data_IF_080076562816
#
_entry.id   IF_080076562816
#
_cell.length_a   1.000
_cell.length_b   1.000
_cell.length_c   1.000
_cell.angle_alpha   90.00
_cell.angle_beta   90.00
_cell.angle_gamma   90.00
#
_symmetry.space_group_name_H-M   'P 1'
#
loop_
_entity.id
_entity.type
_entity.pdbx_description
1 polymer ?
#
# COMPACT_ATOMS: atom_id res chain seq x y z
N UNK A 1 -8.58 7.66 18.15
CA UNK A 1 -8.05 6.83 16.96
C UNK A 1 -7.02 5.93 16.88
N UNK A 2 -6.50 4.69 17.07
CA UNK A 2 -5.86 3.34 16.98
C UNK A 2 -4.16 4.26 16.33
N UNK A 3 -3.00 4.17 17.45
CA UNK A 3 -1.79 4.63 16.86
C UNK A 3 -0.60 3.68 16.73
N UNK A 4 0.18 3.29 15.70
CA UNK A 4 1.14 2.16 15.59
C UNK A 4 2.14 3.71 15.18
N UNK A 5 2.98 3.48 16.09
CA UNK A 5 4.31 4.41 16.32
C UNK A 5 5.86 3.30 16.03
N UNK A 6 6.54 3.75 15.12
CA UNK A 6 8.13 3.24 15.05
C UNK A 6 9.25 4.10 15.47
N UNK A 7 10.09 3.79 16.38
CA UNK A 7 11.38 4.64 16.05
C UNK A 7 12.23 4.52 15.11
N UNK A 8 12.71 5.40 14.99
CA UNK A 8 13.94 4.94 13.68
C UNK A 8 15.41 6.17 14.11
N UNK A 9 16.65 4.82 13.75
CA UNK A 9 17.87 5.02 14.64
C UNK A 9 18.77 4.16 15.06
N UNK A 10 20.12 4.70 14.98
CA UNK A 10 21.33 3.62 15.54
C UNK A 10 20.85 2.85 16.56
N UNK A 11 21.63 2.04 17.61
CA UNK A 11 21.42 1.46 18.68
C UNK A 11 22.68 2.62 19.27
N UNK A 12 21.79 2.53 20.75
CA UNK A 12 21.75 3.42 22.07
C UNK A 12 21.44 4.84 21.47
N UNK A 13 20.56 5.25 20.70
CA UNK A 13 20.65 6.67 20.18
C UNK A 13 18.78 6.88 21.09
N UNK A 14 18.93 6.37 22.05
CA UNK A 14 17.80 7.22 22.55
C UNK A 14 16.31 6.23 22.55
N UNK A 15 15.72 5.37 21.68
CA UNK A 15 14.36 4.86 20.89
C UNK A 15 13.82 4.24 22.21
N UNK A 16 14.53 3.56 23.01
CA UNK A 16 13.73 2.69 23.61
C UNK A 16 13.72 3.16 25.05
N UNK A 17 14.15 4.10 25.55
CA UNK A 17 14.26 5.58 26.64
C UNK A 17 12.79 5.68 26.17
N UNK A 18 12.50 6.51 25.11
CA UNK A 18 11.43 6.76 24.12
C UNK A 18 10.18 6.31 24.78
N UNK A 19 10.36 4.85 24.27
CA UNK A 19 9.20 4.10 24.20
C UNK A 19 8.80 3.80 25.49
N UNK A 20 9.60 3.68 26.36
CA UNK A 20 9.07 3.40 27.83
C UNK A 20 8.33 4.37 28.54
N UNK A 21 8.53 5.65 27.87
CA UNK A 21 7.81 6.68 28.88
C UNK A 21 6.49 6.83 28.11
N UNK A 22 6.21 5.72 26.87
CA UNK A 22 4.62 6.06 26.05
C UNK A 22 4.16 4.96 27.41
N UNK A 23 4.73 4.00 27.73
CA UNK A 23 4.31 2.61 28.98
C UNK A 23 3.53 2.93 30.26
N UNK A 24 2.00 2.72 30.70
CA UNK A 24 1.37 1.31 30.05
C UNK A 24 0.52 2.03 28.62
N UNK A 25 0.26 3.03 28.03
CA UNK A 25 -0.65 3.32 27.88
C UNK A 25 -0.37 2.91 26.42
N UNK A 26 0.95 2.67 25.87
CA UNK A 26 1.16 2.22 24.85
C UNK A 26 2.29 0.84 24.12
N UNK A 27 1.51 0.02 24.35
CA UNK A 27 2.07 -1.35 24.25
C UNK A 27 3.49 -1.58 23.49
N UNK A 28 4.47 -1.94 24.12
CA UNK A 28 5.64 -1.85 23.38
C UNK A 28 5.89 -3.17 22.80
N UNK A 29 6.82 -3.43 21.52
CA UNK A 29 6.71 -4.41 20.96
C UNK A 29 8.16 -4.91 20.26
N UNK A 30 9.23 -5.39 20.74
CA UNK A 30 10.92 -4.92 20.61
C UNK A 30 11.42 -6.54 20.16
N UNK A 31 12.14 -6.21 19.64
CA UNK A 31 13.01 -7.40 18.92
C UNK A 31 13.92 -8.12 19.78
N UNK A 32 14.75 -7.03 20.09
CA UNK A 32 15.56 -7.48 20.94
C UNK A 32 14.94 -8.48 22.04
N UNK A 33 14.08 -8.04 22.70
CA UNK A 33 13.40 -8.69 24.08
C UNK A 33 12.26 -9.89 23.61
N UNK A 34 12.15 -9.55 22.38
CA UNK A 34 11.62 -11.05 21.47
C UNK A 34 12.18 -12.43 21.73
N UNK A 35 14.11 -11.62 21.14
CA UNK A 35 14.70 -12.71 20.78
C UNK A 35 15.19 -13.03 22.55
N UNK A 36 15.14 -12.61 23.56
CA UNK A 36 15.38 -13.05 24.67
C UNK A 36 14.11 -13.90 25.21
N UNK A 37 13.00 -13.95 24.92
CA UNK A 37 12.12 -14.42 25.25
C UNK A 37 12.20 -15.73 24.43
N UNK A 38 11.76 -15.95 22.89
CA UNK A 38 11.98 -16.75 22.13
C UNK A 38 13.30 -17.80 22.69
N UNK A 39 14.37 -17.31 22.66
CA UNK A 39 15.46 -18.33 22.54
C UNK A 39 16.60 -18.32 23.81
N UNK A 40 15.94 -17.91 24.36
CA UNK A 40 17.21 -17.37 26.20
C UNK A 40 18.36 -16.39 25.86
N UNK A 41 18.66 -16.46 24.19
CA UNK A 41 19.97 -15.38 24.03
C UNK A 41 19.68 -15.06 23.04
N UNK A 42 21.15 -14.17 22.20
CA UNK A 42 20.46 -13.33 21.08
C UNK A 42 21.31 -14.69 20.01
N UNK A 43 20.42 -15.33 19.43
CA UNK A 43 21.35 -16.42 18.26
C UNK A 43 20.78 -15.68 16.81
N UNK A 44 22.36 -15.61 16.21
CA UNK A 44 22.31 -14.43 14.80
C UNK A 44 22.21 -16.11 13.70
N UNK A 45 21.13 -16.72 13.94
CA UNK A 45 20.86 -17.61 12.82
C UNK A 45 19.59 -16.88 12.00
N UNK A 46 19.42 -17.03 10.53
CA UNK A 46 18.60 -16.77 9.70
C UNK A 46 17.19 -17.47 10.49
N UNK A 47 16.98 -18.86 10.79
CA UNK A 47 15.61 -19.24 11.22
C UNK A 47 14.77 -18.79 12.51
N UNK A 48 16.15 -18.13 13.47
CA UNK A 48 15.47 -17.78 15.01
C UNK A 48 15.52 -16.06 14.64
N UNK A 49 16.22 -15.22 13.32
CA UNK A 49 15.58 -14.16 12.94
C UNK A 49 14.43 -14.43 12.32
N UNK A 50 14.07 -15.28 11.19
CA UNK A 50 12.33 -15.73 11.05
C UNK A 50 11.65 -15.59 12.00
N UNK A 51 12.05 -16.85 12.87
CA UNK A 51 10.74 -16.90 13.96
C UNK A 51 10.70 -15.25 14.77
N UNK A 52 11.70 -14.60 15.38
CA UNK A 52 11.46 -13.13 15.88
C UNK A 52 10.71 -12.58 14.94
N UNK A 53 10.60 -12.70 13.66
CA UNK A 53 9.82 -11.62 12.48
C UNK A 53 8.45 -11.69 13.11
N UNK A 54 8.28 -13.18 12.45
CA UNK A 54 6.93 -13.20 12.84
C UNK A 54 6.28 -13.20 14.06
N UNK A 55 6.99 -13.36 15.26
CA UNK A 55 6.13 -13.24 16.46
C UNK A 55 6.13 -12.00 16.46
N UNK A 56 7.10 -11.07 16.16
CA UNK A 56 6.89 -9.50 16.24
C UNK A 56 5.72 -9.05 15.31
N UNK A 57 5.41 -9.53 14.47
CA UNK A 57 4.46 -9.16 13.60
C UNK A 57 3.28 -9.44 13.80
N UNK A 58 2.91 -10.90 14.26
CA UNK A 58 1.90 -11.25 15.04
C UNK A 58 1.33 -10.81 15.73
N UNK A 59 2.34 -10.13 16.90
CA UNK A 59 1.75 -9.23 18.48
C UNK A 59 1.37 -8.15 17.81
N UNK A 60 2.05 -7.44 17.04
CA UNK A 60 1.59 -5.89 16.89
C UNK A 60 0.14 -6.22 15.76
N UNK A 61 -0.08 -6.88 14.56
CA UNK A 61 -1.17 -7.26 14.16
C UNK A 61 -2.09 -7.43 15.56
N UNK A 62 -2.12 -8.69 16.08
CA UNK A 62 -3.14 -8.78 17.67
C UNK A 62 -3.39 -7.34 17.96
N UNK A 63 -2.57 -6.39 18.61
CA UNK A 63 -2.75 -5.14 19.02
C UNK A 63 -3.32 -4.58 18.76
N UNK A 64 -3.42 -4.43 17.12
CA UNK A 64 -3.98 -3.03 16.75
C UNK A 64 -5.34 -3.49 16.39
N UNK A 65 -5.61 -5.00 16.26
CA UNK A 65 -7.11 -6.03 15.70
C UNK A 65 -7.93 -5.37 17.17
N UNK A 66 -7.08 -5.18 18.21
CA UNK A 66 -7.65 -5.09 19.37
C UNK A 66 -8.18 -3.36 19.68
N UNK A 67 -7.28 -2.67 18.69
CA UNK A 67 -7.61 -1.00 19.23
C UNK A 67 -6.76 -0.40 20.05
N UNK A 68 -5.43 -1.30 20.39
CA UNK A 68 -4.44 -0.83 21.45
C UNK A 68 -3.76 -0.10 20.05
N UNK A 69 -3.12 1.08 21.04
CA UNK A 69 -2.12 2.05 20.88
C UNK A 69 -0.67 0.78 20.76
N UNK A 70 0.42 1.06 19.71
CA UNK A 70 1.56 0.29 19.29
C UNK A 70 2.54 0.77 19.05
N UNK A 71 3.92 0.40 20.19
CA UNK A 71 5.08 1.03 19.45
C UNK A 71 5.94 -0.10 19.45
N UNK A 72 6.94 0.33 18.40
CA UNK A 72 8.01 -0.77 17.76
C UNK A 72 9.16 -0.21 17.70
N UNK A 73 9.92 -0.49 19.37
CA UNK A 73 11.20 0.51 18.99
C UNK A 73 12.82 -0.05 18.67
N UNK A 74 12.59 -0.81 17.31
CA UNK A 74 13.59 -1.29 16.70
C UNK A 74 14.29 0.06 15.95
N UNK A 75 15.54 -0.83 15.72
CA UNK A 75 16.48 0.69 14.49
C UNK A 75 15.48 1.42 13.61
N UNK A 76 14.29 0.34 13.03
CA UNK A 76 13.68 0.68 11.53
C UNK A 76 14.38 1.66 10.53
N UNK A 77 16.03 1.34 10.09
CA UNK A 77 16.87 2.20 9.63
C UNK A 77 16.24 1.96 7.93
N UNK A 78 16.27 0.75 7.81
CA UNK A 78 15.80 0.32 6.34
C UNK A 78 14.30 1.02 5.80
N UNK A 79 14.16 1.66 4.41
CA UNK A 79 12.96 2.17 4.11
C UNK A 79 11.86 1.26 3.63
N UNK A 80 11.97 -0.11 3.51
CA UNK A 80 11.57 -1.43 3.49
C UNK A 80 10.88 -1.62 4.58
N UNK A 81 11.38 -1.85 5.47
CA UNK A 81 10.91 -1.87 6.99
C UNK A 81 9.96 -0.85 7.17
N UNK A 82 10.07 0.69 7.50
CA UNK A 82 9.37 1.61 7.45
C UNK A 82 8.40 1.10 6.90
N UNK A 83 8.04 0.83 5.43
CA UNK A 83 6.72 0.87 4.47
C UNK A 83 6.55 -0.39 5.15
N UNK A 84 6.31 -1.33 5.47
CA UNK A 84 6.02 -2.51 6.08
C UNK A 84 5.45 -2.27 6.82
N UNK A 85 5.39 -1.26 8.33
CA UNK A 85 4.98 -0.85 9.05
C UNK A 85 3.71 0.04 8.57
N UNK A 86 4.08 0.78 7.94
CA UNK A 86 2.91 1.64 7.27
C UNK A 86 1.63 1.21 7.00
N UNK A 87 2.30 0.16 6.02
CA UNK A 87 1.11 -0.62 5.58
C UNK A 87 0.31 -1.18 6.04
N UNK A 88 1.33 -1.72 7.32
CA UNK A 88 0.46 -2.79 8.67
C UNK A 88 -1.02 -1.23 9.15
N UNK A 89 -0.04 -0.49 9.70
CA UNK A 89 -0.84 0.39 10.41
C UNK A 89 -2.24 0.73 9.18
N UNK A 90 -1.84 0.93 8.10
CA UNK A 90 -3.12 1.64 7.32
C UNK A 90 -3.90 -0.18 7.22
N UNK A 91 -3.45 -1.27 6.81
CA UNK A 91 -4.41 -2.23 7.37
C UNK A 91 -5.31 -2.05 8.34
N UNK A 92 -5.14 -1.49 9.24
CA UNK A 92 -5.89 -1.81 10.80
C UNK A 92 -6.19 -0.20 11.22
N UNK A 93 -6.40 0.67 10.25
CA UNK A 93 -6.97 1.73 10.67
C UNK A 93 -6.49 2.88 11.31
N UNK A 94 -4.91 2.59 11.59
CA UNK A 94 -3.98 2.92 12.68
C UNK A 94 -3.74 4.11 11.98
N UNK A 95 -2.80 5.50 12.73
CA UNK A 95 -2.56 6.15 11.93
C UNK A 95 -0.92 5.75 12.36
N UNK A 96 0.73 6.13 11.54
CA UNK A 96 1.59 5.39 11.40
C UNK A 96 2.41 6.70 11.91
N UNK A 97 3.74 6.82 12.52
CA UNK A 97 3.79 8.00 13.39
C UNK A 97 5.20 7.03 13.14
N UNK A 98 6.12 8.17 13.10
CA UNK A 98 7.67 7.93 12.88
C UNK A 98 8.69 8.96 13.68
N UNK A 99 9.39 8.07 15.02
CA UNK A 99 9.60 9.06 16.06
C UNK A 99 11.38 8.78 15.24
N UNK A 100 11.98 10.12 14.56
CA UNK A 100 13.59 9.85 14.30
C UNK A 100 14.70 10.41 15.34
N UNK A 101 15.48 10.07 15.52
CA UNK A 101 16.72 9.42 15.97
C UNK A 101 17.84 9.40 15.25
N UNK A 102 18.05 9.85 14.10
CA UNK A 102 19.34 9.54 13.27
C UNK A 102 19.55 10.99 13.06
N UNK A 103 19.43 11.65 13.96
CA UNK A 103 20.31 13.00 14.25
C UNK A 103 21.13 12.94 15.05
N UNK A 104 21.25 11.73 16.06
CA UNK A 104 21.90 11.52 17.10
C UNK A 104 22.97 11.07 16.61
N UNK A 105 24.49 11.52 17.19
CA UNK A 105 25.79 11.44 16.49
C UNK A 105 26.18 9.66 16.80
N UNK A 106 26.86 9.53 15.79
CA UNK A 106 27.42 8.14 15.84
C UNK A 106 28.60 7.98 17.39
N UNK A 107 29.32 8.94 17.37
CA UNK A 107 30.03 8.93 18.98
C UNK A 107 29.37 8.84 19.60
N UNK A 108 28.10 9.40 20.50
CA UNK A 108 27.25 9.63 21.23
C UNK A 108 26.61 7.73 21.32
N UNK A 109 26.40 7.42 19.81
CA UNK A 109 25.82 6.22 20.55
C UNK A 109 26.19 5.34 20.61
N UNK A 110 28.06 5.14 20.07
CA UNK A 110 29.05 4.28 20.55
C UNK A 110 29.30 4.54 22.04
N UNK A 111 29.66 5.79 22.42
CA UNK A 111 29.91 6.14 23.81
C UNK A 111 28.49 5.38 25.11
N UNK A 112 27.53 5.86 24.35
CA UNK A 112 26.18 4.89 25.75
C UNK A 112 25.94 3.61 25.45
N UNK A 113 26.71 2.92 24.10
CA UNK A 113 26.45 1.79 23.91
C UNK A 113 27.53 0.91 24.95
N UNK A 114 28.60 1.73 24.94
CA UNK A 114 29.67 0.99 25.98
C UNK A 114 29.33 0.92 27.67
N UNK A 115 28.43 1.73 27.62
CA UNK A 115 28.13 2.60 29.44
C UNK A 115 26.84 1.21 29.72
N UNK A 116 25.96 0.25 28.96
CA UNK A 116 25.29 -0.82 29.03
C UNK A 116 26.28 -1.84 29.06
N UNK A 117 25.12 -2.61 30.22
CA UNK A 117 24.98 -3.71 30.70
C UNK A 117 25.83 -5.03 29.47
N UNK A 118 26.85 -5.54 29.67
CA UNK A 118 27.87 -6.39 28.31
C UNK A 118 26.81 -7.39 27.58
N UNK A 119 25.35 -7.88 28.23
CA UNK A 119 24.13 -8.41 27.05
C UNK A 119 23.59 -7.62 26.54
N UNK A 120 23.45 -6.21 26.89
CA UNK A 120 22.75 -5.75 25.85
C UNK A 120 23.78 -4.26 24.90
N UNK A 121 24.88 -4.85 25.01
CA UNK A 121 26.05 -3.99 24.05
C UNK A 121 25.49 -4.93 22.71
N UNK A 122 25.57 -3.68 21.67
CA UNK A 122 25.80 -3.79 20.81
C UNK A 122 27.47 -4.02 20.02
N UNK A 123 27.79 -3.07 20.62
CA UNK A 123 29.23 -2.89 20.08
C UNK A 123 29.36 -2.00 18.98
N UNK A 124 30.55 -1.21 19.07
CA UNK A 124 31.48 -0.02 18.35
C UNK A 124 31.14 -0.64 17.01
N UNK A 125 32.14 -1.24 16.50
CA UNK A 125 32.03 -2.05 15.32
C UNK A 125 30.70 -2.32 14.08
N UNK A 126 29.44 -2.87 15.24
CA UNK A 126 28.40 -2.98 14.52
C UNK A 126 27.53 -1.80 14.31
N UNK A 127 27.64 -0.51 15.70
CA UNK A 127 27.32 0.59 15.25
C UNK A 127 27.81 1.37 14.20
N UNK A 128 29.08 1.54 13.69
CA UNK A 128 29.86 2.49 12.84
C UNK A 128 29.22 1.68 11.54
N UNK A 129 29.40 0.30 11.35
CA UNK A 129 28.59 -0.30 10.14
C UNK A 129 26.78 0.29 9.91
N UNK A 130 26.21 0.40 10.66
CA UNK A 130 24.87 0.84 10.72
C UNK A 130 24.95 2.32 10.02
N UNK A 131 25.53 2.99 10.63
CA UNK A 131 26.17 4.51 10.47
C UNK A 131 26.56 4.58 9.06
N UNK A 132 27.22 4.04 8.52
CA UNK A 132 28.11 3.86 7.14
C UNK A 132 26.94 3.49 6.14
N UNK A 133 26.32 2.86 6.75
CA UNK A 133 25.05 1.64 5.40
C UNK A 133 23.93 2.28 5.15
N UNK A 134 23.39 3.20 6.33
CA UNK A 134 21.96 3.92 6.89
C UNK A 134 22.24 5.31 6.46
N UNK A 135 22.96 5.75 7.06
CA UNK A 135 23.52 7.24 7.43
C UNK A 135 23.81 8.05 6.94
N UNK A 136 25.43 7.59 6.48
CA UNK A 136 26.27 8.12 6.28
C UNK A 136 26.30 9.14 4.78
N UNK A 137 26.08 9.87 4.24
CA UNK A 137 26.37 10.64 3.26
C UNK A 137 24.77 10.66 2.84
N UNK A 138 23.61 10.51 4.03
CA UNK A 138 22.23 10.38 3.28
C UNK A 138 21.74 11.90 3.68
N UNK A 139 20.68 12.28 3.22
CA UNK A 139 20.04 13.52 4.27
C UNK A 139 19.36 12.99 4.89
N UNK A 140 19.44 13.58 6.63
CA UNK A 140 18.52 13.05 7.37
C UNK A 140 17.62 14.51 7.87
N UNK A 141 16.29 14.17 8.49
CA UNK A 141 16.19 12.84 8.84
C UNK A 141 15.91 12.18 7.44
N UNK A 142 16.11 10.35 7.72
CA UNK A 142 15.87 9.79 6.45
C UNK A 142 14.28 9.52 5.88
N UNK A 143 14.04 9.83 4.14
CA UNK A 143 12.84 9.88 4.19
C UNK A 143 11.84 8.84 4.84
N UNK A 144 10.80 9.56 5.07
CA UNK A 144 9.07 8.43 5.57
C UNK A 144 9.07 7.73 4.57
N UNK A 145 8.83 6.40 3.82
CA UNK A 145 7.75 6.13 2.29
C UNK A 145 6.90 6.61 2.48
N UNK A 146 6.55 7.03 1.85
CA UNK A 146 5.13 7.12 1.01
C UNK A 146 4.03 6.00 1.25
N UNK A 147 3.28 5.93 1.82
CA UNK A 147 2.44 4.42 1.79
C UNK A 147 0.70 5.07 1.99
N UNK A 148 0.60 4.72 0.80
CA UNK A 148 -0.63 5.39 0.45
C UNK A 148 -1.43 4.99 1.24
N UNK A 149 -2.67 5.26 2.14
CA UNK A 149 -4.16 5.43 3.23
C UNK A 149 -4.46 3.71 2.54
N UNK A 150 -4.86 3.75 1.40
CA UNK A 150 -5.10 2.52 0.58
C UNK A 150 -4.15 1.19 0.16
N UNK A 151 -3.69 0.91 1.73
CA UNK A 151 -3.04 -0.24 1.94
C UNK A 151 -3.99 -1.19 1.85
N UNK A 152 -3.42 -2.76 1.53
CA UNK A 152 -4.24 -3.63 1.11
C UNK A 152 -5.03 -4.26 2.58
N UNK A 153 -5.59 -2.87 3.43
CA UNK A 153 -6.66 -3.48 4.37
C UNK A 153 -7.98 -3.12 4.54
N UNK A 154 -7.99 -2.49 3.56
CA UNK A 154 -9.49 -2.15 3.17
C UNK A 154 -10.43 -3.05 2.17
N UNK A 155 -10.64 -3.96 2.67
CA UNK A 155 -11.51 -4.98 2.19
C UNK A 155 -13.29 -4.52 1.45
N UNK A 156 -13.31 -3.78 0.41
CA UNK A 156 -14.17 -2.87 0.26
C UNK A 156 -15.61 -4.28 0.77
N UNK A 157 -16.38 -3.18 2.03
CA UNK A 157 -17.36 -3.54 2.44
C UNK A 157 -18.48 -2.21 2.31
N UNK A 158 -19.44 -2.81 0.49
CA UNK A 158 -20.45 -2.23 0.39
C UNK A 158 -21.50 -2.03 1.35
N UNK A 159 -22.07 -0.87 1.29
CA UNK A 159 -23.39 -0.97 2.07
C UNK A 159 -24.17 -1.11 0.97
N UNK A 160 -25.37 -1.73 1.74
CA UNK A 160 -26.29 -3.03 0.80
C UNK A 160 -26.90 -1.57 0.49
N UNK A 161 -27.09 -0.57 1.31
CA UNK A 161 -28.36 0.56 0.42
C UNK A 161 -27.98 0.95 -0.40
N UNK A 162 -26.60 1.49 -1.27
CA UNK A 162 -25.69 1.81 -2.36
C UNK A 162 -26.40 1.59 -3.44
N UNK A 163 -26.46 1.84 -4.72
CA UNK A 163 -27.11 1.84 -6.07
C UNK A 163 -25.54 0.58 -6.39
N UNK A 164 -25.88 -0.29 -7.25
CA UNK A 164 -25.43 -1.21 -7.39
C UNK A 164 -25.16 -1.23 -8.91
N UNK A 165 -23.61 -1.67 -8.95
CA UNK A 165 -22.98 -0.83 -10.01
C UNK A 165 -21.59 -1.79 -10.72
N UNK A 166 -21.50 -1.90 -11.75
CA UNK A 166 -20.18 -2.40 -12.32
C UNK A 166 -19.32 -1.99 -12.59
N UNK A 167 -18.00 -1.94 -12.16
CA UNK A 167 -17.05 -1.11 -12.85
C UNK A 167 -16.35 -1.75 -14.24
N UNK A 168 -16.16 -1.23 -15.08
CA UNK A 168 -15.47 -1.49 -16.09
C UNK A 168 -14.26 -0.70 -16.90
N UNK A 169 -13.16 -1.43 -17.08
CA UNK A 169 -12.08 -0.49 -17.39
C UNK A 169 -12.26 -0.54 -19.40
N UNK A 170 -11.22 0.06 -20.15
CA UNK A 170 -11.44 0.59 -21.23
C UNK A 170 -10.10 -0.69 -21.79
N UNK A 171 -8.99 0.25 -22.09
CA UNK A 171 -7.77 -0.64 -22.90
C UNK A 171 -7.45 -2.22 -22.48
N UNK A 172 -7.73 -2.54 -23.15
CA UNK A 172 -7.38 -4.41 -23.08
C UNK A 172 -9.19 -4.66 -22.72
N UNK A 173 -10.01 -4.67 -22.34
CA UNK A 173 -11.11 -4.18 -21.76
C UNK A 173 -12.23 -4.50 -22.83
N UNK A 174 -12.83 -3.69 -23.09
CA UNK A 174 -13.93 -2.63 -23.68
C UNK A 174 -12.84 -2.46 -25.40
N UNK A 175 -12.08 -1.83 -25.14
CA UNK A 175 -11.74 -1.28 -26.40
C UNK A 175 -10.13 -2.09 -26.71
N UNK A 176 -9.84 -2.86 -27.82
CA UNK A 176 -8.79 -3.60 -28.31
C UNK A 176 -7.80 -2.28 -28.91
N UNK A 177 -6.16 -2.02 -28.23
CA UNK A 177 -5.45 -1.24 -29.00
C UNK A 177 -5.40 -1.54 -30.38
N UNK A 178 -5.19 -0.91 -31.58
CA UNK A 178 -5.24 -1.27 -33.17
C UNK A 178 -3.78 -0.30 -33.20
N UNK A 179 -2.48 -0.87 -33.34
CA UNK A 179 -1.41 -0.28 -33.96
C UNK A 179 -0.73 0.77 -33.11
N UNK A 180 -1.53 0.70 -32.08
CA UNK A 180 -1.13 2.58 -31.52
C UNK A 180 -0.08 2.02 -30.01
N UNK A 181 0.69 2.86 -29.24
CA UNK A 181 1.20 2.71 -27.98
C UNK A 181 0.28 3.28 -27.12
N UNK A 182 0.37 2.19 -25.97
CA UNK A 182 -0.13 2.71 -24.72
C UNK A 182 -0.70 3.54 -24.32
N UNK A 183 0.16 4.46 -24.35
CA UNK A 183 0.02 6.29 -24.24
C UNK A 183 -0.01 7.50 -25.48
N UNK A 184 -0.45 6.60 -26.79
CA UNK A 184 -0.81 7.51 -27.76
C UNK A 184 -2.20 7.78 -27.47
N UNK A 185 -2.69 8.82 -26.80
CA UNK A 185 -3.73 9.38 -26.11
C UNK A 185 -4.64 9.80 -27.59
N UNK A 186 -4.13 10.24 -28.34
CA UNK A 186 -4.74 11.18 -30.18
C UNK A 186 -5.47 10.03 -30.57
N UNK A 187 -5.21 8.75 -30.81
CA UNK A 187 -5.11 7.58 -31.45
C UNK A 187 -6.46 6.43 -31.11
N UNK A 188 -7.03 6.92 -29.57
CA UNK A 188 -8.08 5.95 -28.71
C UNK A 188 -9.17 6.01 -29.30
N UNK A 189 -9.30 6.83 -30.57
CA UNK A 189 -10.89 6.64 -30.91
C UNK A 189 -10.80 5.83 -32.32
N UNK A 190 -9.90 5.49 -32.26
CA UNK A 190 -9.49 4.38 -33.48
C UNK A 190 -9.17 2.73 -33.04
N UNK A 191 -9.21 3.10 -31.25
CA UNK A 191 -9.26 0.69 -31.16
C UNK A 191 -10.57 0.23 -31.70
N UNK A 192 -10.37 -0.88 -31.60
CA UNK A 192 -11.30 -1.44 -32.27
C UNK A 192 -12.09 -2.23 -30.66
N UNK A 193 -13.66 -2.34 -31.47
CA UNK A 193 -14.27 -3.09 -30.14
C UNK A 193 -14.31 -3.97 -29.40
N UNK A 194 -14.44 -4.73 -28.25
CA UNK A 194 -14.07 -5.85 -27.76
C UNK A 194 -15.65 -6.42 -27.89
N UNK A 195 -15.84 -7.47 -28.59
CA UNK A 195 -17.23 -7.51 -29.16
C UNK A 195 -18.44 -8.17 -27.97
N UNK A 196 -17.32 -9.44 -27.13
CA UNK A 196 -17.67 -9.95 -26.09
C UNK A 196 -17.72 -9.69 -25.02
N UNK A 197 -16.74 -8.22 -24.68
CA UNK A 197 -16.46 -8.31 -23.61
C UNK A 197 -18.23 -6.59 -23.38
N UNK A 198 -17.84 -6.10 -24.77
CA UNK A 198 -18.95 -5.37 -24.54
C UNK A 198 -20.61 -5.46 -24.60
N UNK A 199 -20.53 -6.85 -25.26
CA UNK A 199 -21.84 -7.66 -24.74
C UNK A 199 -22.07 -7.91 -23.69
N UNK A 200 -21.23 -8.53 -22.85
CA UNK A 200 -21.34 -8.64 -21.52
C UNK A 200 -22.09 -7.71 -20.47
N UNK A 201 -20.87 -6.39 -20.83
CA UNK A 201 -21.46 -5.08 -20.47
C UNK A 201 -22.99 -4.47 -20.30
N UNK A 202 -23.21 -4.92 -21.89
CA UNK A 202 -24.54 -4.91 -22.18
C UNK A 202 -25.62 -5.45 -21.55
N UNK A 203 -25.14 -6.42 -21.42
CA UNK A 203 -26.42 -8.26 -20.30
C UNK A 203 -26.09 -7.39 -19.23
N UNK A 204 -24.77 -7.05 -18.49
CA UNK A 204 -25.03 -6.41 -16.95
C UNK A 204 -26.15 -5.08 -16.94
N UNK A 205 -26.16 -4.33 -17.93
CA UNK A 205 -26.57 -3.38 -17.85
C UNK A 205 -28.02 -3.88 -17.83
N UNK A 206 -28.55 -4.19 -18.61
CA UNK A 206 -29.97 -4.75 -18.90
C UNK A 206 -30.43 -5.19 -17.95
N UNK A 207 -29.80 -5.95 -16.79
CA UNK A 207 -29.70 -7.25 -15.73
C UNK A 207 -30.34 -5.94 -14.78
N UNK A 208 -30.52 -4.50 -14.85
CA UNK A 208 -30.30 -3.60 -14.06
C UNK A 208 -28.96 -3.03 -13.15
N UNK A 209 -27.83 -3.28 -13.56
CA UNK A 209 -26.67 -2.77 -13.15
C UNK A 209 -26.10 -1.61 -13.59
N UNK A 210 -26.03 -0.29 -13.13
CA UNK A 210 -25.42 0.95 -13.53
C UNK A 210 -23.97 0.69 -13.93
N UNK A 211 -23.62 1.64 -14.90
CA UNK A 211 -22.31 1.02 -15.74
C UNK A 211 -21.32 2.35 -15.31
N UNK A 212 -20.34 2.07 -14.43
CA UNK A 212 -19.00 3.01 -14.22
C UNK A 212 -17.73 2.65 -14.90
N UNK A 213 -17.49 3.64 -15.97
CA UNK A 213 -15.89 3.07 -16.16
C UNK A 213 -14.83 4.06 -15.73
N UNK A 214 -13.74 3.33 -15.55
CA UNK A 214 -12.56 3.80 -14.97
C UNK A 214 -11.15 3.78 -15.36
N UNK A 215 -10.81 4.32 -16.20
CA UNK A 215 -9.50 4.13 -17.45
C UNK A 215 -8.08 4.60 -16.65
N UNK A 216 -7.26 3.43 -17.37
CA UNK A 216 -6.04 4.08 -17.33
C UNK A 216 -5.73 5.52 -18.22
N UNK A 217 -6.42 5.81 -19.30
CA UNK A 217 -6.20 6.82 -20.01
C UNK A 217 -5.98 8.26 -19.78
N UNK A 218 -5.28 9.02 -20.36
CA UNK A 218 -5.34 10.33 -19.43
C UNK A 218 -6.20 11.33 -19.78
N UNK A 219 -6.77 12.06 -18.91
CA UNK A 219 -7.99 12.46 -19.14
C UNK A 219 -7.83 13.77 -20.31
N UNK A 220 -6.70 13.81 -21.17
CA UNK A 220 -6.64 14.99 -22.53
C UNK A 220 -7.15 13.97 -23.49
N UNK A 221 -8.18 12.81 -23.60
CA UNK A 221 -8.41 12.35 -24.65
C UNK A 221 -10.02 11.54 -23.95
N UNK A 222 -10.61 12.46 -23.11
CA UNK A 222 -11.46 12.31 -22.68
C UNK A 222 -12.79 12.52 -23.78
N UNK A 223 -12.89 13.51 -24.32
CA UNK A 223 -13.90 13.92 -25.52
C UNK A 223 -13.85 12.60 -26.47
N UNK A 224 -12.63 12.01 -26.92
CA UNK A 224 -12.68 11.00 -28.07
C UNK A 224 -12.91 9.74 -27.15
N UNK A 225 -12.71 9.77 -25.93
CA UNK A 225 -13.08 8.11 -25.52
C UNK A 225 -14.86 8.14 -25.16
N UNK A 226 -15.15 9.34 -24.54
CA UNK A 226 -16.89 9.39 -24.83
C UNK A 226 -17.35 9.60 -25.83
N UNK A 227 -16.79 9.59 -27.11
CA UNK A 227 -16.97 9.75 -28.16
C UNK A 227 -17.37 7.85 -29.28
N UNK A 228 -16.25 7.45 -28.30
CA UNK A 228 -15.85 6.01 -28.71
C UNK A 228 -16.66 4.99 -28.08
N UNK A 229 -16.82 5.68 -26.91
CA UNK A 229 -17.51 4.53 -26.27
C UNK A 229 -19.25 4.34 -26.24
N UNK A 230 -19.64 5.84 -26.53
CA UNK A 230 -21.68 6.10 -27.18
C UNK A 230 -21.55 5.17 -28.19
N UNK A 231 -20.74 5.21 -29.47
CA UNK A 231 -20.24 4.37 -30.87
C UNK A 231 -20.92 3.19 -30.50
N UNK A 232 -19.64 3.00 -29.79
CA UNK A 232 -19.34 1.15 -29.98
C UNK A 232 -19.87 0.17 -28.34
N UNK A 233 -19.98 1.04 -27.34
CA UNK A 233 -20.46 0.15 -26.40
C UNK A 233 -22.14 0.96 -26.12
N UNK A 234 -22.28 2.29 -26.48
CA UNK A 234 -23.84 2.51 -26.19
C UNK A 234 -24.58 2.06 -25.13
N UNK A 235 -23.97 2.00 -24.15
CA UNK A 235 -25.25 2.18 -23.03
C UNK A 235 -25.05 2.96 -21.75
N UNK A 236 -26.05 3.91 -21.46
CA UNK A 236 -25.91 4.82 -20.44
C UNK A 236 -24.64 4.15 -18.89
N UNK A 237 -23.82 5.53 -18.44
CA UNK A 237 -23.02 4.96 -17.43
C UNK A 237 -23.07 6.22 -16.61
N UNK A 238 -23.35 6.07 -15.24
CA UNK A 238 -22.90 7.14 -14.00
C UNK A 238 -22.08 7.80 -13.90
N UNK A 239 -20.55 7.50 -14.69
CA UNK A 239 -19.58 8.10 -14.73
C UNK A 239 -18.12 7.41 -15.46
N UNK A 240 -17.51 8.38 -16.10
CA UNK A 240 -16.20 8.33 -16.83
C UNK A 240 -15.14 8.79 -16.06
N UNK A 241 -14.35 7.99 -14.67
CA UNK A 241 -13.11 8.26 -14.59
C UNK A 241 -11.54 7.81 -15.31
N UNK A 242 -10.96 8.70 -14.67
CA UNK A 242 -9.94 8.88 -15.95
C UNK A 242 -8.36 9.26 -15.16
N UNK A 243 -7.36 8.85 -15.57
CA UNK A 243 -6.04 8.94 -15.01
C UNK A 243 -6.09 11.13 -15.04
N UNK A 244 -5.48 11.37 -14.00
CA UNK A 244 -5.46 12.85 -14.56
C UNK A 244 -4.14 13.89 -15.22
N UNK A 245 -4.17 14.45 -16.00
CA UNK A 245 -3.41 14.84 -16.94
C UNK A 245 -2.41 15.29 -16.22
N UNK A 246 -1.57 14.20 -17.66
CA UNK A 246 0.42 14.54 -16.64
C UNK A 246 0.93 13.19 -15.91
N UNK A 247 -0.34 12.38 -15.01
CA UNK A 247 -0.07 11.61 -13.94
C UNK A 247 0.81 10.31 -14.94
N UNK A 248 2.09 9.99 -14.73
CA UNK A 248 2.97 9.11 -15.16
C UNK A 248 3.33 7.73 -13.87
N UNK A 249 1.87 7.83 -13.17
CA UNK A 249 2.13 6.71 -11.91
C UNK A 249 1.73 5.32 -12.58
N UNK A 250 2.17 3.88 -11.77
CA UNK A 250 1.22 2.85 -12.66
C UNK A 250 -0.25 2.92 -12.26
N UNK A 251 -0.66 2.25 -13.10
CA UNK A 251 -2.18 2.18 -13.51
C UNK A 251 -3.11 1.52 -12.15
N UNK A 252 -2.36 0.46 -11.62
CA UNK A 252 -2.97 0.08 -10.06
C UNK A 252 -3.22 1.34 -9.33
N UNK A 253 -2.35 2.30 -9.16
CA UNK A 253 -1.77 3.42 -8.35
C UNK A 253 -3.15 3.96 -7.97
N UNK A 254 -3.62 5.04 -9.52
CA UNK A 254 -4.58 5.94 -10.59
C UNK A 254 -5.48 4.96 -10.11
N UNK A 255 -6.04 4.18 -10.72
CA UNK A 255 -7.41 3.48 -10.51
C UNK A 255 -7.25 3.16 -9.00
N UNK A 256 -6.60 2.68 -8.11
CA UNK A 256 -7.08 2.66 -6.91
C UNK A 256 -7.17 4.00 -6.21
N UNK A 257 -7.06 5.34 -6.32
CA UNK A 257 -6.70 6.69 -6.31
C UNK A 257 -8.49 6.91 -6.32
N UNK A 258 -8.79 6.74 -7.82
CA UNK A 258 -10.18 7.23 -8.26
C UNK A 258 -11.56 6.33 -7.46
N UNK A 259 -10.90 4.76 -7.15
CA UNK A 259 -11.90 3.89 -6.92
C UNK A 259 -12.14 5.07 -5.18
N UNK A 260 -11.16 4.87 -4.66
CA UNK A 260 -10.96 5.52 -2.86
C UNK A 260 -11.74 6.68 -3.15
N UNK A 261 -11.43 7.68 -4.01
CA UNK A 261 -12.03 9.00 -3.97
C UNK A 261 -13.52 9.03 -4.50
N UNK A 262 -13.57 8.36 -5.62
CA UNK A 262 -14.74 8.99 -6.69
C UNK A 262 -16.02 7.43 -6.50
N UNK A 263 -15.53 6.42 -5.97
CA UNK A 263 -16.46 5.08 -6.32
C UNK A 263 -16.98 4.51 -5.18
N UNK A 264 -15.70 4.20 -3.78
CA UNK A 264 -16.20 3.72 -2.89
C UNK A 264 -17.55 3.58 -2.19
N UNK A 265 -17.63 5.01 -1.69
CA UNK A 265 -18.80 5.14 -0.85
C UNK A 265 -20.17 6.01 -2.10
N UNK A 266 -20.26 5.90 -3.12
CA UNK A 266 -21.38 5.99 -4.09
C UNK A 266 -21.94 5.11 -4.57
N UNK A 267 -21.07 4.02 -4.33
CA UNK A 267 -21.91 2.75 -5.11
C UNK A 267 -21.40 1.17 -4.84
N UNK A 268 -22.51 0.47 -4.61
CA UNK A 268 -22.48 -0.73 -4.02
C UNK A 268 -21.38 -1.81 -5.79
N UNK A 269 -20.24 -1.65 -5.88
CA UNK A 269 -19.46 -2.90 -6.87
C UNK A 269 -19.69 -4.03 -6.74
N UNK A 270 -20.57 -4.60 -7.94
CA UNK A 270 -20.59 -6.13 -7.49
C UNK A 270 -20.12 -6.52 -8.53
N UNK A 271 -18.89 -6.25 -9.30
CA UNK A 271 -17.94 -6.92 -9.75
C UNK A 271 -16.87 -5.76 -11.31
N UNK A 272 -15.95 -6.39 -11.29
CA UNK A 272 -15.24 -5.51 -12.25
C UNK A 272 -14.83 -6.07 -13.55
N UNK A 273 -14.61 -5.51 -14.87
CA UNK A 273 -14.44 -6.30 -15.88
C UNK A 273 -12.65 -4.93 -16.48
N UNK A 274 -11.18 -6.07 -16.20
CA UNK A 274 -10.27 -5.34 -15.87
C UNK A 274 -9.47 -6.60 -17.00
N UNK A 275 -8.44 -5.90 -17.50
CA UNK A 275 -7.25 -6.81 -18.48
C UNK A 275 -6.55 -6.81 -17.65
N UNK A 276 -5.51 -5.97 -16.86
CA UNK A 276 -4.47 -6.27 -16.81
C UNK A 276 -3.88 -6.49 -15.44
N UNK A 277 -2.93 -7.34 -15.55
CA UNK A 277 -2.64 -8.44 -14.64
C UNK A 277 -2.05 -8.08 -12.86
N UNK A 278 -1.15 -6.23 -12.81
CA UNK A 278 -1.10 -5.55 -12.04
C UNK A 278 -2.74 -4.89 -10.90
N UNK A 279 -3.37 -4.53 -12.05
CA UNK A 279 -4.79 -3.58 -11.77
C UNK A 279 -6.03 -4.84 -11.19
N UNK A 280 -5.71 -6.35 -12.27
CA UNK A 280 -6.77 -7.04 -11.48
C UNK A 280 -6.37 -7.46 -9.91
N UNK A 281 -4.84 -7.49 -9.73
CA UNK A 281 -4.53 -8.16 -8.00
C UNK A 281 -5.15 -6.69 -7.20
N UNK A 282 -4.83 -5.54 -7.77
CA UNK A 282 -5.10 -4.53 -6.97
C UNK A 282 -7.11 -4.37 -6.52
N UNK A 283 -7.52 -4.77 -7.44
CA UNK A 283 -8.99 -4.97 -7.11
C UNK A 283 -9.42 -6.43 -6.76
N UNK A 284 -8.98 -7.48 -6.48
CA UNK A 284 -9.02 -8.47 -5.51
C UNK A 284 -8.36 -8.05 -4.51
N UNK A 285 -7.42 -7.67 -4.02
CA UNK A 285 -6.78 -7.22 -3.00
C UNK A 285 -7.68 -6.02 -2.26
N UNK A 286 -8.78 -5.62 -2.96
CA UNK A 286 -9.93 -5.03 -2.13
C UNK A 286 -10.98 -6.09 -2.08
N UNK A 287 -11.42 -7.22 -2.65
CA UNK A 287 -11.91 -7.95 -1.86
C UNK A 287 -13.50 -7.55 -3.10
N UNK A 288 -13.25 -7.22 -4.70
CA UNK A 288 -13.70 -6.67 -5.16
C UNK A 288 -13.66 -8.34 -6.13
N UNK A 289 -14.82 -8.95 -6.56
CA UNK A 289 -14.74 -9.90 -7.46
C UNK A 289 -14.30 -9.68 -9.05
N UNK A 290 -13.38 -9.67 -9.36
CA UNK A 290 -12.64 -9.08 -11.14
C UNK A 290 -12.69 -10.47 -12.08
N UNK A 291 -13.58 -9.92 -13.47
CA UNK A 291 -13.55 -11.08 -14.29
C UNK A 291 -12.42 -10.35 -15.08
N UNK A 292 -11.71 -11.21 -15.33
CA UNK A 292 -9.96 -10.83 -15.72
C UNK A 292 -10.35 -11.00 -17.95
N UNK A 293 -10.44 -10.12 -18.60
CA UNK A 293 -10.90 -10.41 -20.07
C UNK A 293 -9.99 -11.16 -20.82
N UNK A 294 -8.33 -10.68 -20.61
CA UNK A 294 -7.79 -11.13 -21.07
C UNK A 294 -6.65 -11.24 -20.36
N UNK A 295 -5.72 -12.11 -20.92
CA UNK A 295 -4.35 -12.06 -20.85
C UNK A 295 -3.37 -11.01 -20.30
N UNK A 296 -2.93 -10.90 -19.18
CA UNK A 296 -2.83 -9.26 -18.71
C UNK A 296 -1.34 -8.89 -17.98
N UNK A 297 -0.15 -9.81 -18.54
CA UNK A 297 1.45 -9.96 -18.07
C UNK A 297 2.18 -8.48 -18.94
N UNK A 298 1.31 -7.62 -18.77
CA UNK A 298 1.96 -6.10 -19.17
C UNK A 298 2.15 -4.84 -18.33
#
# INVERSE_FOLDING_TARGET
>A
MTRLLITRGLPASGKTTFARKLQPQVVRVNRDDLRRMLHGERLFTQRAEAQVTQAQRAAVEALLRAHGDVIVDDTNLRAKTVREWAELAARFHATFEVHDFTDVPVEECVRRDAERPEDDRVGEAAIRRMHERYLAGKNLPLPVPYVDPGGPGLVYRPDPELPPVVLVDIDGTVALMDGRSPFDWARVGSDLPNPAVITAVRAMHAAGHAIVFCSGRDAVCRAETEAWLDLYVGVPYEGLFMRPEGDSRKDAIVKREIFDREIRDRWRVVGVFDDRQQVVRMWRALGLTVFQVAEGDF
#
